data_IF_252731755289
#
_entry.id   IF_252731755289
#
_cell.length_a   1.000
_cell.length_b   1.000
_cell.length_c   1.000
_cell.angle_alpha   90.00
_cell.angle_beta   90.00
_cell.angle_gamma   90.00
#
_symmetry.space_group_name_H-M   'P 1'
#
loop_
_entity.id
_entity.type
_entity.pdbx_description
1 polymer ?
#
# COMPACT_ATOMS: atom_id res chain seq x y z
N UNK A 1 25.76 -5.94 -1.06
CA UNK A 1 24.61 -5.89 -0.61
C UNK A 1 23.38 -5.54 -1.55
N UNK A 2 22.05 -5.36 -1.62
CA UNK A 2 21.02 -5.54 -2.40
C UNK A 2 20.55 -4.20 -2.06
N UNK A 3 20.59 -4.12 -0.56
CA UNK A 3 20.36 -2.45 -0.17
C UNK A 3 21.76 -1.15 -0.45
N UNK A 4 21.01 -0.48 -0.46
CA UNK A 4 19.93 0.64 -0.39
C UNK A 4 18.88 0.00 -1.83
N UNK A 5 19.88 -0.33 -3.31
CA UNK A 5 19.30 -0.15 -4.31
C UNK A 5 17.59 -0.91 -4.59
N UNK A 6 17.86 -2.04 -4.31
CA UNK A 6 16.85 -3.09 -4.25
C UNK A 6 15.46 -2.88 -3.61
N UNK A 7 15.92 -1.37 -2.51
CA UNK A 7 14.37 -1.41 -1.57
C UNK A 7 14.07 -0.10 -2.32
N UNK A 8 14.87 0.41 -2.80
CA UNK A 8 14.40 1.97 -3.65
C UNK A 8 13.62 1.83 -4.92
N UNK A 9 14.12 0.54 -5.44
CA UNK A 9 13.38 -0.02 -6.80
C UNK A 9 11.87 -0.80 -6.19
N UNK A 10 12.30 -1.28 -5.36
CA UNK A 10 11.29 -2.31 -4.81
C UNK A 10 10.14 -1.42 -4.57
N UNK A 11 10.45 -0.03 -3.59
CA UNK A 11 9.38 0.72 -3.57
C UNK A 11 8.95 1.68 -4.29
N UNK A 12 9.39 1.74 -5.63
CA UNK A 12 8.93 2.04 -6.82
C UNK A 12 8.16 1.56 -7.91
N UNK A 13 8.26 0.26 -7.69
CA UNK A 13 7.50 -0.99 -8.03
C UNK A 13 5.94 -1.27 -7.42
N UNK A 14 6.60 -1.15 -6.04
CA UNK A 14 5.24 -1.85 -5.12
C UNK A 14 3.61 -0.10 -5.01
N UNK A 15 4.51 0.65 -4.89
CA UNK A 15 3.30 1.90 -4.89
C UNK A 15 2.52 2.17 -5.98
N UNK A 16 2.93 2.15 -7.41
CA UNK A 16 2.27 1.62 -8.68
C UNK A 16 1.39 0.63 -8.62
N UNK A 17 1.66 -0.55 -7.87
CA UNK A 17 0.89 -1.80 -7.64
C UNK A 17 -0.59 -1.60 -6.71
N UNK A 18 0.02 -0.78 -6.00
CA UNK A 18 -1.34 -0.06 -4.98
C UNK A 18 -2.05 0.74 -5.41
N UNK A 19 -1.67 1.58 -6.69
CA UNK A 19 -2.30 2.59 -7.15
C UNK A 19 -3.12 1.95 -8.68
N UNK A 20 -2.75 1.07 -9.34
CA UNK A 20 -3.13 0.55 -10.14
C UNK A 20 -3.97 -0.69 -9.26
N UNK A 21 -4.05 -1.35 -8.22
CA UNK A 21 -5.13 -1.74 -7.88
C UNK A 21 -6.47 -1.44 -7.09
N UNK A 22 -5.57 -0.81 -5.74
CA UNK A 22 -6.82 0.15 -5.20
C UNK A 22 -7.45 1.11 -5.46
N UNK A 23 -6.06 2.04 -6.03
CA UNK A 23 -7.02 3.26 -6.35
C UNK A 23 -7.60 4.08 -7.52
N UNK A 24 -6.83 3.02 -8.53
CA UNK A 24 -7.92 3.20 -10.24
C UNK A 24 -8.62 1.91 -10.34
N UNK A 25 -9.09 0.86 -9.63
CA UNK A 25 -9.68 -0.62 -9.84
C UNK A 25 -8.91 -1.01 -11.00
N UNK A 26 -7.68 -1.28 -11.28
CA UNK A 26 -7.13 -2.21 -12.36
C UNK A 26 -7.94 -0.99 -13.64
N UNK A 27 -8.06 0.15 -13.53
CA UNK A 27 -7.83 0.76 -15.27
C UNK A 27 -6.66 1.28 -15.36
N UNK A 28 -6.23 1.53 -16.88
CA UNK A 28 -7.00 0.67 -17.80
C UNK A 28 -7.42 -0.65 -17.99
N UNK A 29 -7.08 -1.49 -17.68
CA UNK A 29 -7.30 -2.65 -17.76
C UNK A 29 -8.39 -3.70 -17.52
N UNK A 30 -9.30 -3.03 -17.01
CA UNK A 30 -10.51 -3.63 -16.57
C UNK A 30 -11.47 -4.43 -17.57
N UNK A 31 -11.20 -3.99 -18.82
CA UNK A 31 -11.92 -4.68 -19.98
C UNK A 31 -11.12 -6.06 -20.67
N UNK A 32 -9.59 -5.87 -19.91
CA UNK A 32 -9.21 -7.08 -20.53
C UNK A 32 -9.69 -8.55 -19.88
N UNK A 33 -9.34 -9.84 -19.95
CA UNK A 33 -9.28 -11.59 -19.43
C UNK A 33 -8.79 -11.21 -18.42
N UNK A 34 -9.01 -11.85 -16.64
CA UNK A 34 -8.38 -11.56 -15.47
C UNK A 34 -6.27 -11.52 -15.98
N UNK A 35 -6.14 -13.12 -17.10
CA UNK A 35 -4.79 -12.93 -17.11
C UNK A 35 -4.28 -12.28 -17.44
N UNK A 36 -5.05 -11.65 -19.15
CA UNK A 36 -4.21 -10.17 -19.58
C UNK A 36 -4.35 -8.98 -18.54
N UNK A 37 -5.10 -8.62 -17.66
CA UNK A 37 -5.19 -7.94 -17.20
C UNK A 37 -3.90 -7.84 -16.10
N UNK A 38 -3.50 -9.22 -15.44
CA UNK A 38 -2.82 -9.35 -14.42
C UNK A 38 -1.11 -9.14 -15.19
N UNK A 39 -1.01 -9.49 -16.82
CA UNK A 39 -0.28 -9.53 -16.96
C UNK A 39 0.20 -8.05 -17.84
N UNK A 40 -0.73 -7.47 -17.86
CA UNK A 40 -0.95 -5.98 -18.27
C UNK A 40 -0.02 -5.16 -17.12
N UNK A 41 -0.58 -5.23 -15.74
CA UNK A 41 -0.45 -4.92 -14.99
C UNK A 41 0.97 -4.94 -14.52
N UNK A 42 1.60 -6.14 -14.32
CA UNK A 42 2.74 -6.70 -14.15
C UNK A 42 3.89 -5.47 -15.20
N UNK A 43 3.34 -5.89 -16.34
CA UNK A 43 4.40 -4.78 -17.09
C UNK A 43 4.41 -3.20 -17.01
N UNK A 44 3.11 -3.05 -16.46
CA UNK A 44 3.43 -1.32 -16.31
C UNK A 44 4.12 -0.65 -15.17
N UNK A 45 3.64 -1.88 -14.21
CA UNK A 45 4.12 -1.67 -12.98
C UNK A 45 5.52 -1.38 -12.91
N UNK A 46 6.46 -2.82 -13.54
CA UNK A 46 7.94 -3.02 -13.85
C UNK A 46 8.33 -1.56 -14.65
N UNK A 47 7.63 -1.39 -15.90
CA UNK A 47 7.72 -0.40 -16.59
C UNK A 47 7.92 1.32 -15.94
N UNK A 48 7.08 1.30 -14.84
CA UNK A 48 6.93 2.29 -14.33
C UNK A 48 8.06 2.51 -13.30
N UNK A 49 8.25 1.73 -12.21
CA UNK A 49 9.30 1.21 -11.67
C UNK A 49 10.73 1.93 -11.89
N UNK A 50 11.19 1.03 -13.43
CA UNK A 50 12.62 1.44 -14.00
C UNK A 50 12.51 2.74 -14.13
N UNK A 51 10.94 3.68 -15.12
CA UNK A 51 11.52 4.43 -15.44
C UNK A 51 11.60 5.75 -14.47
N UNK A 52 10.66 5.61 -13.07
CA UNK A 52 10.95 6.36 -11.95
C UNK A 52 12.65 5.99 -11.28
N UNK A 53 13.14 4.76 -11.17
CA UNK A 53 14.56 4.86 -11.19
C UNK A 53 15.93 5.08 -12.15
N UNK A 54 15.58 5.25 -13.24
CA UNK A 54 16.35 6.18 -14.32
C UNK A 54 16.16 7.48 -14.54
N UNK A 55 14.75 7.82 -14.52
CA UNK A 55 14.30 9.26 -15.02
C UNK A 55 13.96 10.46 -13.83
N UNK A 56 14.08 9.68 -12.62
CA UNK A 56 13.44 10.51 -11.52
C UNK A 56 14.27 10.66 -10.75
N UNK A 57 15.34 9.63 -10.40
CA UNK A 57 16.01 8.95 -9.00
C UNK A 57 17.71 9.75 -9.93
N UNK A 58 18.60 10.33 -8.86
CA UNK A 58 19.94 10.47 -8.79
C UNK A 58 20.74 9.69 -7.36
N UNK A 59 21.73 9.38 -7.54
CA UNK A 59 22.85 8.34 -6.76
C UNK A 59 23.73 9.38 -6.54
N UNK A 60 23.49 10.82 -6.32
CA UNK A 60 24.56 11.82 -6.08
C UNK A 60 25.64 11.40 -5.22
N UNK A 61 27.06 11.00 -5.48
CA UNK A 61 27.92 10.73 -4.73
C UNK A 61 28.49 11.73 -3.27
N UNK A 62 28.50 11.51 -2.25
CA UNK A 62 29.17 12.52 -1.27
C UNK A 62 29.33 11.96 -0.01
N UNK A 63 29.29 12.73 1.07
CA UNK A 63 29.89 12.53 2.29
C UNK A 63 28.59 11.80 3.13
N UNK A 64 29.23 10.17 3.74
CA UNK A 64 27.63 9.67 4.42
C UNK A 64 26.88 9.18 3.06
N UNK A 65 26.68 9.14 1.69
CA UNK A 65 26.59 8.28 1.13
C UNK A 65 26.67 7.07 -0.12
N UNK A 66 26.15 6.02 -0.10
CA UNK A 66 26.71 4.73 -0.37
C UNK A 66 27.15 5.11 -2.25
N UNK A 67 28.29 4.41 -2.51
CA UNK A 67 28.78 4.93 -3.78
C UNK A 67 27.53 4.36 -4.95
N UNK A 68 27.64 5.17 -5.59
CA UNK A 68 26.71 5.31 -6.91
C UNK A 68 26.40 4.11 -7.73
N UNK A 69 25.57 3.15 -8.18
CA UNK A 69 24.97 1.83 -8.97
C UNK A 69 25.96 2.21 -10.27
N UNK A 70 26.54 1.08 -11.15
CA UNK A 70 27.17 1.00 -12.45
C UNK A 70 26.22 2.03 -13.15
N UNK A 71 25.16 1.86 -13.16
CA UNK A 71 23.75 2.37 -13.49
C UNK A 71 23.47 3.68 -12.74
N UNK A 72 23.96 4.68 -12.59
CA UNK A 72 22.81 5.39 -12.14
C UNK A 72 21.58 6.14 -12.74
N UNK A 73 20.41 6.98 -12.15
CA UNK A 73 19.70 7.67 -12.89
C UNK A 73 20.10 9.06 -12.70
N UNK A 74 19.66 9.66 -13.23
CA UNK A 74 20.10 11.33 -13.36
C UNK A 74 19.02 12.12 -13.04
N UNK A 75 18.43 11.88 -12.63
CA UNK A 75 16.67 12.57 -12.47
C UNK A 75 17.25 13.56 -11.01
N UNK A 76 16.29 14.81 -11.11
CA UNK A 76 16.23 15.78 -9.50
C UNK A 76 15.88 14.99 -7.96
N UNK A 77 15.68 14.13 -7.58
CA UNK A 77 15.52 12.71 -6.64
C UNK A 77 16.69 12.30 -6.18
N UNK A 78 16.34 12.58 -4.83
CA UNK A 78 17.85 12.07 -4.34
C UNK A 78 17.53 10.57 -4.20
N UNK A 79 17.81 9.67 -4.04
CA UNK A 79 17.50 8.22 -4.74
C UNK A 79 17.04 7.65 -3.28
N UNK A 80 17.51 7.83 -2.16
CA UNK A 80 17.23 7.28 -0.69
C UNK A 80 16.08 8.41 -0.13
N UNK A 81 16.00 9.44 -0.65
CA UNK A 81 14.77 10.32 0.09
C UNK A 81 13.38 9.27 -0.71
N UNK A 82 13.57 8.79 -1.97
CA UNK A 82 11.82 8.89 -2.79
C UNK A 82 11.31 7.71 -2.09
N UNK A 83 11.56 6.67 -1.63
CA UNK A 83 10.85 5.53 -0.79
C UNK A 83 10.34 6.48 0.37
N UNK A 84 10.64 7.32 1.16
CA UNK A 84 9.77 8.10 2.25
C UNK A 84 8.85 8.92 1.58
N UNK A 85 8.90 9.61 0.56
CA UNK A 85 8.17 9.79 -0.18
C UNK A 85 7.13 9.55 -1.08
N UNK A 86 7.21 7.99 -1.25
CA UNK A 86 6.57 6.83 -2.12
C UNK A 86 5.12 6.89 -0.57
N UNK A 87 6.08 7.01 0.19
CA UNK A 87 5.52 6.41 1.85
C UNK A 87 4.38 7.26 1.98
N UNK A 88 4.47 8.35 1.57
CA UNK A 88 3.56 9.36 1.85
C UNK A 88 2.53 9.17 0.94
N UNK A 89 2.77 8.94 -0.49
CA UNK A 89 1.22 8.58 -1.36
C UNK A 89 0.54 6.95 -1.10
N UNK A 90 1.41 6.06 0.13
CA UNK A 90 0.82 4.85 0.47
C UNK A 90 0.05 5.43 1.68
N UNK A 91 0.06 6.20 2.36
CA UNK A 91 -0.64 6.56 3.92
C UNK A 91 -2.14 7.21 2.86
N UNK A 92 -1.81 7.73 2.23
CA UNK A 92 -3.41 8.20 1.06
C UNK A 92 -4.08 6.99 0.82
N UNK A 93 -3.45 6.18 -0.17
CA UNK A 93 -3.82 4.95 -0.70
C UNK A 93 -4.69 4.05 0.02
N UNK A 94 -3.75 3.61 1.40
CA UNK A 94 -4.43 2.58 2.26
C UNK A 94 -6.00 3.61 3.53
N UNK A 95 -5.44 4.78 3.71
CA UNK A 95 -6.45 5.13 4.14
C UNK A 95 -7.90 5.25 3.45
N UNK A 96 -7.28 6.25 2.31
CA UNK A 96 -9.27 6.35 1.47
C UNK A 96 -9.31 5.62 0.54
N UNK A 97 -8.46 4.53 -0.02
CA UNK A 97 -8.87 3.64 -0.76
C UNK A 97 -9.04 2.01 -0.18
N UNK A 98 -8.25 1.65 1.09
CA UNK A 98 -8.67 0.55 1.38
C UNK A 98 -9.49 0.51 2.06
N UNK A 99 -9.17 1.53 3.47
CA UNK A 99 -10.28 1.54 4.70
C UNK A 99 -11.39 2.28 4.76
N UNK A 100 -11.52 3.85 3.68
CA UNK A 100 -12.61 4.07 3.77
C UNK A 100 -13.52 3.73 1.90
N UNK A 101 -12.80 3.00 1.50
CA UNK A 101 -13.44 2.44 -0.15
C UNK A 101 -13.49 3.43 -0.90
N UNK A 102 -12.52 4.26 -1.26
CA UNK A 102 -13.02 5.12 -2.50
C UNK A 102 -13.82 5.91 -1.68
N UNK A 103 -14.15 6.81 -0.79
CA UNK A 103 -15.12 7.97 -0.49
C UNK A 103 -13.72 8.81 -0.30
N UNK A 104 -13.76 10.07 -0.58
CA UNK A 104 -15.46 10.60 -1.35
C UNK A 104 -15.46 10.45 -2.97
N UNK A 105 -14.38 10.20 -3.71
CA UNK A 105 -13.97 9.59 -5.03
C UNK A 105 -15.35 9.05 -5.39
N UNK A 106 -16.08 7.90 -5.11
CA UNK A 106 -16.83 7.03 -5.61
C UNK A 106 -18.04 7.90 -5.86
N UNK A 107 -18.51 9.45 -5.72
CA UNK A 107 -18.98 10.27 -5.95
C UNK A 107 -18.92 10.63 -7.17
N UNK A 108 -17.67 10.69 -8.28
CA UNK A 108 -17.35 11.16 -9.57
C UNK A 108 -18.04 9.90 -10.54
N UNK A 109 -19.08 10.58 -11.08
CA UNK A 109 -19.49 9.40 -12.36
C UNK A 109 -18.64 9.37 -13.58
N UNK A 110 -17.95 10.25 -13.59
CA UNK A 110 -17.38 10.46 -15.20
C UNK A 110 -15.87 9.19 -14.97
N UNK A 111 -15.68 7.98 -15.32
CA UNK A 111 -14.54 7.46 -14.88
C UNK A 111 -13.28 8.15 -15.33
N UNK A 112 -13.00 8.83 -16.29
CA UNK A 112 -12.09 9.53 -16.72
C UNK A 112 -11.34 10.89 -15.89
N UNK A 113 -12.50 11.48 -15.31
CA UNK A 113 -12.03 12.49 -14.42
C UNK A 113 -11.96 11.65 -13.33
N UNK A 114 -12.68 10.90 -12.50
CA UNK A 114 -12.00 10.17 -11.34
C UNK A 114 -10.80 9.25 -11.37
N UNK A 115 -10.48 8.76 -12.60
CA UNK A 115 -8.87 8.77 -12.74
C UNK A 115 -8.01 9.64 -12.42
N UNK A 116 -8.23 10.25 -13.57
CA UNK A 116 -7.32 11.75 -13.03
C UNK A 116 -6.98 12.55 -12.01
N UNK A 117 -8.85 12.92 -10.95
CA UNK A 117 -8.62 13.20 -9.75
C UNK A 117 -8.19 12.42 -8.54
N UNK A 118 -7.94 10.81 -8.25
CA UNK A 118 -7.83 10.20 -7.64
C UNK A 118 -6.23 10.12 -8.22
N UNK A 119 -6.00 10.29 -9.15
CA UNK A 119 -4.17 9.66 -9.37
C UNK A 119 -3.28 11.32 -8.62
N UNK A 120 -3.96 12.73 -9.17
CA UNK A 120 -3.73 13.90 -8.92
C UNK A 120 -3.77 13.99 -7.07
N UNK A 121 -4.84 13.27 -6.38
CA UNK A 121 -4.80 13.19 -5.20
C UNK A 121 -3.72 12.37 -4.64
N UNK A 122 -4.02 11.15 -4.59
CA UNK A 122 -2.48 9.94 -4.31
C UNK A 122 -1.62 10.77 -4.38
N UNK A 123 -0.87 11.17 -5.67
CA UNK A 123 0.28 11.38 -6.04
C UNK A 123 0.68 12.46 -5.09
N UNK A 124 -0.10 13.59 -5.95
CA UNK A 124 0.31 14.82 -6.02
C UNK A 124 0.04 14.86 -4.22
N UNK A 125 -0.92 15.02 -3.25
CA UNK A 125 -1.35 14.65 -2.16
C UNK A 125 -0.33 13.90 -0.94
N UNK A 126 0.14 13.06 -1.62
CA UNK A 126 1.43 12.33 -0.96
C UNK A 126 2.18 12.97 -1.22
N UNK A 127 3.18 13.27 -1.96
CA UNK A 127 4.03 14.46 -2.08
C UNK A 127 3.94 15.60 -0.59
N UNK A 128 2.64 16.27 -1.08
CA UNK A 128 2.55 16.76 -0.32
C UNK A 128 2.59 16.69 1.32
N UNK A 129 1.71 16.01 1.30
CA UNK A 129 1.86 15.18 2.83
C UNK A 129 2.89 15.31 3.28
N UNK A 130 3.98 14.32 2.43
CA UNK A 130 5.53 13.99 3.05
C UNK A 130 6.09 15.35 3.22
N UNK A 131 6.14 16.50 2.43
CA UNK A 131 6.51 17.80 2.53
C UNK A 131 6.02 18.19 4.25
N UNK A 132 4.57 18.15 4.20
CA UNK A 132 3.82 18.56 5.01
C UNK A 132 4.50 17.65 6.87
N UNK A 133 4.61 16.87 6.39
CA UNK A 133 5.45 15.84 7.68
C UNK A 133 6.39 16.51 8.13
N UNK A 134 7.41 16.66 6.88
CA UNK A 134 9.12 17.01 6.98
C UNK A 134 8.97 18.59 7.73
N UNK A 135 8.15 19.60 7.28
CA UNK A 135 7.82 20.55 7.85
C UNK A 135 7.57 21.29 9.12
N UNK A 136 7.01 19.87 10.01
CA UNK A 136 6.64 20.05 11.28
C UNK A 136 8.01 18.86 11.88
N UNK A 137 8.97 18.45 11.37
CA UNK A 137 10.38 18.35 12.33
C UNK A 137 10.28 16.78 12.23
N UNK A 138 9.59 15.90 10.99
CA UNK A 138 9.47 14.35 11.36
C UNK A 138 10.59 13.90 10.25
N UNK A 139 11.33 13.18 10.66
CA UNK A 139 12.64 12.16 9.87
C UNK A 139 11.77 11.21 8.57
N UNK A 140 12.59 11.06 7.91
CA UNK A 140 11.92 10.13 7.00
C UNK A 140 12.00 8.74 7.34
N UNK A 141 12.53 8.29 8.24
CA UNK A 141 12.27 7.20 9.20
C UNK A 141 11.27 7.16 9.70
N UNK A 142 10.58 8.22 10.73
CA UNK A 142 9.67 8.47 11.31
C UNK A 142 8.62 8.57 10.14
N UNK A 143 8.73 9.09 9.23
CA UNK A 143 7.29 8.81 8.24
C UNK A 143 7.30 7.55 7.74
N UNK A 144 8.64 6.95 7.48
CA UNK A 144 8.26 5.13 6.84
C UNK A 144 7.86 4.53 8.18
N UNK A 145 8.20 4.68 9.04
CA UNK A 145 7.43 4.19 10.28
C UNK A 145 5.96 3.84 10.96
N UNK A 146 5.68 5.59 10.36
CA UNK A 146 4.09 5.97 10.30
C UNK A 146 3.63 5.24 9.27
N UNK A 147 3.76 5.02 8.00
CA UNK A 147 3.48 4.72 6.98
C UNK A 147 2.92 3.51 6.67
N UNK A 148 4.45 2.31 7.46
CA UNK A 148 4.19 0.94 7.66
C UNK A 148 3.24 0.70 8.84
N UNK A 149 3.19 0.45 9.53
CA UNK A 149 2.33 1.26 10.66
C UNK A 149 0.79 1.50 10.40
N UNK A 150 0.22 2.18 10.09
CA UNK A 150 -0.84 2.80 9.02
C UNK A 150 -1.59 1.89 8.14
N UNK A 151 -0.57 1.14 7.22
CA UNK A 151 -0.74 -0.20 6.78
C UNK A 151 -1.20 -1.22 7.19
N UNK A 152 0.00 -1.50 8.02
CA UNK A 152 -0.89 -2.44 9.68
C UNK A 152 -1.98 -2.51 9.63
N UNK A 153 -2.28 -1.37 10.47
CA UNK A 153 -3.58 -1.11 10.80
C UNK A 153 -4.45 -1.55 10.07
N UNK A 154 -4.61 -0.62 9.08
CA UNK A 154 -5.46 -0.79 7.98
C UNK A 154 -6.11 -2.30 7.74
N UNK A 155 -5.07 -3.10 7.09
CA UNK A 155 -5.05 -4.19 6.68
C UNK A 155 -5.40 -5.17 7.59
N UNK A 156 -5.74 -5.12 8.93
CA UNK A 156 -5.39 -5.65 10.10
C UNK A 156 -7.07 -5.48 9.92
N UNK A 157 -7.59 -4.41 9.90
CA UNK A 157 -9.53 -3.80 9.89
C UNK A 157 -9.98 -4.05 8.96
N UNK A 158 -9.23 -4.04 7.24
CA UNK A 158 -10.04 -4.27 6.26
C UNK A 158 -9.94 -6.21 5.79
N UNK A 159 -8.92 -6.31 5.88
CA UNK A 159 -8.43 -7.54 5.66
C UNK A 159 -8.36 -8.33 6.29
N UNK A 160 -7.82 -8.42 7.86
CA UNK A 160 -8.05 -9.69 8.59
C UNK A 160 -9.56 -9.95 9.40
N UNK A 161 -10.15 -8.59 9.59
CA UNK A 161 -11.32 -8.13 10.37
C UNK A 161 -12.74 -7.97 9.51
N UNK A 162 -12.09 -8.12 7.72
CA UNK A 162 -13.44 -7.12 7.63
C UNK A 162 -14.55 -6.27 7.75
N UNK A 163 -13.37 -5.67 7.72
CA UNK A 163 -14.24 -3.88 8.44
C UNK A 163 -15.08 -3.85 10.23
N UNK A 164 -14.73 -5.36 10.57
CA UNK A 164 -15.46 -5.06 11.80
C UNK A 164 -14.71 -4.65 12.94
N UNK A 165 -15.33 -3.74 13.91
CA UNK A 165 -16.84 -3.51 14.45
C UNK A 165 -17.27 -2.91 13.43
N UNK A 166 -17.09 -2.23 12.51
CA UNK A 166 -17.74 -1.15 11.85
C UNK A 166 -18.10 -1.30 10.52
N UNK A 167 -18.87 -2.59 10.44
CA UNK A 167 -18.78 -3.44 8.61
C UNK A 167 -20.56 -2.94 8.23
N UNK A 168 -21.38 -2.11 9.34
CA UNK A 168 -22.37 -1.22 8.94
C UNK A 168 -22.67 0.06 7.59
N UNK A 169 -24.32 0.28 6.71
CA UNK A 169 -23.58 0.83 5.27
C UNK A 169 -22.64 1.91 5.58
N UNK A 170 -22.20 2.46 4.81
CA UNK A 170 -21.35 3.35 4.61
C UNK A 170 -21.73 4.94 4.75
N UNK A 171 -21.77 4.94 6.13
CA UNK A 171 -22.21 5.93 6.62
C UNK A 171 -21.04 7.58 7.37
N UNK A 172 -21.42 8.27 7.87
CA UNK A 172 -20.33 9.02 8.11
C UNK A 172 -19.92 8.58 9.53
N UNK A 173 -20.57 7.95 10.72
CA UNK A 173 -20.20 7.65 11.87
C UNK A 173 -19.69 5.75 11.46
N UNK A 174 -20.17 5.09 10.34
CA UNK A 174 -19.22 3.99 10.19
C UNK A 174 -18.17 4.40 9.79
N UNK A 175 -17.49 5.76 8.86
CA UNK A 175 -16.07 6.00 8.81
C UNK A 175 -15.25 6.95 9.69
N UNK A 176 -16.05 7.45 10.19
CA UNK A 176 -15.43 8.16 11.73
C UNK A 176 -14.93 6.65 12.77
N UNK A 177 -15.92 5.94 12.77
CA UNK A 177 -15.59 4.76 13.75
C UNK A 177 -14.48 3.51 12.90
N UNK A 178 -14.44 3.95 11.96
CA UNK A 178 -12.68 3.47 10.97
C UNK A 178 -11.94 3.74 10.97
N UNK A 179 -11.68 5.37 11.11
CA UNK A 179 -10.39 6.03 11.34
C UNK A 179 -10.19 6.06 12.54
N UNK A 180 -11.27 5.76 13.17
CA UNK A 180 -10.33 6.59 14.77
C UNK A 180 -10.27 4.95 15.48
N UNK A 181 -10.69 3.71 14.70
CA UNK A 181 -10.19 2.52 15.12
C UNK A 181 -8.27 2.46 14.58
N UNK A 182 -8.42 2.93 13.68
CA UNK A 182 -7.29 3.07 12.74
C UNK A 182 -6.10 3.68 13.42
N UNK A 183 -6.79 4.63 13.91
CA UNK A 183 -5.76 6.12 14.54
C UNK A 183 -5.28 5.16 16.04
N UNK A 184 -6.06 4.37 16.56
CA UNK A 184 -5.92 3.86 17.80
C UNK A 184 -5.08 2.81 18.15
N UNK A 185 -5.13 1.17 16.55
CA UNK A 185 -3.94 0.57 16.29
C UNK A 185 -2.56 1.23 16.11
N UNK A 186 -2.55 2.24 15.15
CA UNK A 186 -1.76 2.56 14.55
C UNK A 186 -0.58 3.22 15.67
N UNK A 187 -1.71 4.22 16.90
CA UNK A 187 -0.80 4.31 17.91
C UNK A 187 -0.66 3.49 18.83
N UNK A 188 -1.01 2.23 19.37
CA UNK A 188 -0.91 1.20 19.91
C UNK A 188 0.38 0.63 19.30
N UNK A 189 0.34 0.34 18.38
CA UNK A 189 1.26 -0.39 17.56
C UNK A 189 2.85 0.28 17.15
N UNK A 190 2.59 1.34 17.10
CA UNK A 190 3.89 2.60 17.06
C UNK A 190 4.31 2.39 18.73
N UNK A 191 3.56 2.17 19.72
CA UNK A 191 4.30 2.67 20.93
C UNK A 191 4.73 1.17 21.07
N UNK A 192 4.01 0.33 20.97
CA UNK A 192 4.65 -0.91 21.10
C UNK A 192 5.72 -1.20 20.32
N UNK A 193 5.96 -1.15 19.15
CA UNK A 193 7.27 -1.50 18.40
C UNK A 193 8.47 -0.67 18.58
N UNK A 194 8.10 0.68 18.84
CA UNK A 194 9.26 1.57 19.22
C UNK A 194 9.67 1.35 20.67
N UNK A 195 9.11 0.78 21.40
CA UNK A 195 9.28 0.35 22.93
C UNK A 195 10.06 -0.86 22.32
N UNK A 196 9.86 -1.91 22.04
CA UNK A 196 10.07 -3.49 21.28
C UNK A 196 11.82 -3.37 20.56
N UNK A 197 11.74 -2.31 19.25
CA UNK A 197 12.94 -1.68 18.72
C UNK A 197 13.60 -1.27 19.32
N UNK A 198 13.44 -0.16 20.16
CA UNK A 198 14.61 0.21 20.97
C UNK A 198 15.37 -0.54 22.10
N UNK A 199 15.22 -1.84 22.06
CA UNK A 199 16.07 -2.93 22.87
C UNK A 199 17.19 -2.91 21.89
N UNK A 200 16.54 -3.60 20.67
CA UNK A 200 17.49 -4.21 19.73
C UNK A 200 18.28 -2.97 19.10
N UNK A 201 17.88 -1.68 18.64
CA UNK A 201 18.55 -1.04 17.90
C UNK A 201 18.22 0.40 19.35
N UNK A 202 19.45 0.79 19.88
CA UNK A 202 19.73 1.36 20.66
C UNK A 202 20.23 2.68 19.81
N UNK A 203 20.01 4.06 20.35
CA UNK A 203 19.82 5.25 19.52
C UNK A 203 22.01 5.07 19.68
N UNK A 204 22.86 4.07 19.12
CA UNK A 204 23.91 4.45 18.99
C UNK A 204 24.45 4.79 17.86
N UNK A 205 25.83 4.93 17.71
CA UNK A 205 26.64 5.78 16.76
C UNK A 205 26.42 4.49 15.66
N UNK A 206 26.41 3.93 14.34
CA UNK A 206 26.29 2.78 13.11
C UNK A 206 25.29 1.65 13.95
N UNK A 207 24.36 1.87 14.62
CA UNK A 207 23.08 1.27 14.66
C UNK A 207 22.04 1.65 13.40
N UNK A 208 21.28 1.29 12.84
CA UNK A 208 19.99 1.20 12.24
C UNK A 208 18.79 2.03 12.92
N UNK A 209 18.28 3.42 12.86
CA UNK A 209 17.24 3.77 13.21
C UNK A 209 15.81 3.04 13.48
N UNK A 210 15.53 2.61 14.59
CA UNK A 210 14.71 1.72 15.36
C UNK A 210 13.11 2.14 14.17
N UNK A 211 13.11 3.22 13.70
CA UNK A 211 11.85 3.77 12.86
C UNK A 211 12.06 2.61 11.55
N UNK A 212 13.12 2.65 10.61
CA UNK A 212 13.31 1.37 9.44
C UNK A 212 13.17 0.29 9.81
N UNK A 213 13.33 -0.33 11.40
CA UNK A 213 12.69 -1.82 11.50
C UNK A 213 11.48 -1.21 11.95
N UNK A 214 10.79 -0.63 12.42
CA UNK A 214 9.24 -0.06 12.63
C UNK A 214 8.32 -0.54 11.63
N UNK A 215 9.61 0.21 10.27
CA UNK A 215 8.54 0.64 9.09
C UNK A 215 8.79 -1.02 8.41
N UNK A 216 9.52 -1.84 8.43
CA UNK A 216 9.73 -3.12 8.00
C UNK A 216 9.14 -4.35 8.78
N UNK A 217 8.92 -4.29 9.67
CA UNK A 217 7.86 -4.67 10.89
C UNK A 217 6.36 -4.09 10.09
N UNK A 218 6.22 -3.19 10.45
CA UNK A 218 4.64 -2.57 9.91
C UNK A 218 3.88 -3.39 8.52
N UNK A 219 5.19 -3.27 7.71
CA UNK A 219 5.08 -4.01 5.55
C UNK A 219 5.17 -5.35 5.84
N UNK A 220 6.37 -5.67 6.17
CA UNK A 220 6.32 -6.99 5.98
C UNK A 220 6.04 -7.72 7.02
N UNK A 221 6.29 -7.95 8.05
CA UNK A 221 5.86 -8.98 8.75
C UNK A 221 4.17 -8.52 9.18
N UNK A 222 4.11 -7.74 9.83
CA UNK A 222 2.60 -7.38 9.96
C UNK A 222 1.36 -7.29 8.89
N UNK A 223 1.39 -6.48 8.03
CA UNK A 223 0.41 -6.29 6.55
C UNK A 223 0.78 -7.42 5.98
N UNK A 224 1.62 -7.92 5.72
CA UNK A 224 1.84 -8.92 4.72
C UNK A 224 1.43 -10.55 5.62
N UNK A 225 1.51 -10.24 6.74
CA UNK A 225 1.02 -11.53 7.29
C UNK A 225 -0.32 -11.97 7.62
N UNK A 226 -1.21 -10.70 7.43
CA UNK A 226 -2.49 -10.39 7.80
C UNK A 226 -3.11 -10.54 6.17
N UNK A 227 -2.33 -10.43 5.77
CA UNK A 227 -2.91 -10.68 4.14
C UNK A 227 -2.65 -12.45 3.50
N UNK A 228 -1.35 -12.68 4.00
CA UNK A 228 -1.32 -14.32 3.70
C UNK A 228 -2.32 -15.02 4.99
N UNK A 229 -2.43 -14.77 5.99
CA UNK A 229 -3.55 -15.57 6.88
C UNK A 229 -4.59 -15.19 6.25
N UNK A 230 -5.62 -14.27 5.96
CA UNK A 230 -6.83 -14.03 5.21
C UNK A 230 -6.79 -15.02 3.56
N UNK A 231 -5.46 -14.91 2.86
CA UNK A 231 -5.81 -15.55 1.76
C UNK A 231 -5.87 -17.04 2.00
N UNK A 232 -4.88 -17.91 2.91
CA UNK A 232 -4.70 -19.25 3.18
C UNK A 232 -5.72 -19.70 4.06
N UNK A 233 -6.14 -18.82 5.19
CA UNK A 233 -6.91 -19.93 5.88
C UNK A 233 -8.31 -19.28 6.30
N UNK A 234 -8.51 -18.31 5.43
CA UNK A 234 -9.80 -17.65 5.20
C UNK A 234 -10.10 -16.97 6.35
N UNK A 235 -9.02 -16.16 6.70
CA UNK A 235 -9.93 -15.36 8.11
C UNK A 235 -10.25 -16.05 9.45
N UNK A 236 -9.61 -17.47 9.50
CA UNK A 236 -9.85 -18.27 10.64
C UNK A 236 -9.28 -17.96 11.66
N UNK A 237 -9.03 -17.87 13.12
CA UNK A 237 -10.36 -18.11 13.34
C UNK A 237 -10.60 -16.60 13.75
N UNK A 238 -10.87 -15.67 13.16
CA UNK A 238 -11.23 -14.47 13.12
C UNK A 238 -12.37 -13.97 12.09
N UNK A 239 -13.52 -15.05 11.66
CA UNK A 239 -14.10 -14.74 11.12
C UNK A 239 -15.03 -14.41 11.71
N UNK A 240 -16.21 -13.37 11.39
CA UNK A 240 -17.33 -12.90 11.55
C UNK A 240 -18.50 -13.45 11.48
N UNK A 241 -19.36 -13.91 12.58
CA UNK A 241 -20.22 -14.71 11.55
C UNK A 241 -21.43 -13.79 11.35
N UNK A 242 -21.76 -14.51 10.14
CA UNK A 242 -22.08 -13.07 9.31
C UNK A 242 -21.89 -13.20 7.45
N UNK A 243 -20.33 -12.90 7.88
CA UNK A 243 -19.71 -12.99 6.26
C UNK A 243 -20.34 -14.28 5.95
N UNK A 244 -20.88 -13.20 4.35
CA UNK A 244 -21.32 -14.51 3.27
C UNK A 244 -20.50 -15.67 3.09
N UNK A 245 -20.51 -16.83 2.75
CA UNK A 245 -19.07 -18.22 2.40
C UNK A 245 -18.64 -17.35 0.62
N UNK A 246 -17.67 -17.42 0.73
CA UNK A 246 -17.27 -17.07 -0.68
C UNK A 246 -18.13 -17.53 -1.96
N UNK A 247 -19.12 -17.00 -2.96
CA UNK A 247 -19.70 -17.85 -3.66
C UNK A 247 -19.12 -19.40 -4.45
N UNK A 248 -19.57 -19.98 -3.59
CA UNK A 248 -18.98 -21.64 -4.55
C UNK A 248 -18.81 -21.70 -5.99
N UNK A 249 -17.97 -22.82 -6.52
CA UNK A 249 -17.79 -22.62 -7.77
C UNK A 249 -18.84 -22.80 -8.04
N UNK A 250 -18.88 -21.80 -9.27
CA UNK A 250 -20.32 -22.00 -9.86
C UNK A 250 -20.56 -23.47 -11.00
N UNK A 251 -21.59 -24.20 -10.27
CA UNK A 251 -22.16 -25.09 -11.22
C UNK A 251 -21.74 -25.21 -12.27
N UNK A 252 -20.88 -26.43 -12.88
CA UNK A 252 -20.72 -25.97 -14.81
C UNK A 252 -22.23 -25.90 -15.12
N UNK A 253 -22.59 -25.32 -16.35
CA UNK A 253 -23.92 -25.70 -16.87
C UNK A 253 -23.52 -26.53 -17.73
N UNK A 254 -24.43 -27.52 -17.08
CA UNK A 254 -25.16 -28.47 -18.06
C UNK A 254 -25.35 -28.04 -19.15
N UNK A 255 -24.66 -28.14 -20.50
CA UNK A 255 -25.06 -28.03 -21.59
C UNK A 255 -26.22 -28.75 -21.94
N UNK A 256 -27.45 -28.86 -21.83
CA UNK A 256 -28.72 -29.42 -22.22
C UNK A 256 -28.35 -29.58 -23.83
N UNK A 257 -27.91 -30.85 -24.05
CA UNK A 257 -27.98 -31.52 -25.18
C UNK A 257 -29.48 -31.05 -25.94
N UNK A 258 -30.09 -30.25 -26.44
CA UNK A 258 -31.61 -30.31 -26.78
C UNK A 258 -31.16 -31.74 -28.25
N UNK A 259 -32.28 -32.55 -27.36
CA UNK A 259 -32.37 -33.78 -29.04
C UNK A 259 -32.44 -33.16 -30.65
N UNK A 260 -31.65 -33.28 -31.69
CA UNK A 260 -31.98 -33.28 -32.83
C UNK A 260 -33.18 -34.24 -32.90
N UNK A 261 -34.51 -33.83 -33.31
CA UNK A 261 -35.05 -34.69 -33.74
C UNK A 261 -35.19 -34.62 -34.85
N UNK A 262 -34.82 -35.62 -35.62
CA UNK A 262 -34.76 -36.22 -37.55
C UNK A 262 -35.62 -35.81 -38.18
#
# INVERSE_FOLDING_TARGET
GIFPYGFVLAASIFIPTLQLTFVTGKAPFQKLSPIAAGIAMFVTVWALGLAQYFFLLNWAEGPGRPPAPPVAGFGPIYALDWPAMLLGMLILQMVFFLLLKGFPFNGIRNAGVRFVVVNVFTIGGGLLLHWALRAVGMSDGQISALAGIITAAVVIIEILFDGWPFTGPDRAATRLGKITLAAVITAALYALLFAIGSIDYPNSPGTPPVELWMAGTGLNLIAAWAIVHAAVFGRWPFRVAGAAAPPGPVPAERSERQPVDG
#
